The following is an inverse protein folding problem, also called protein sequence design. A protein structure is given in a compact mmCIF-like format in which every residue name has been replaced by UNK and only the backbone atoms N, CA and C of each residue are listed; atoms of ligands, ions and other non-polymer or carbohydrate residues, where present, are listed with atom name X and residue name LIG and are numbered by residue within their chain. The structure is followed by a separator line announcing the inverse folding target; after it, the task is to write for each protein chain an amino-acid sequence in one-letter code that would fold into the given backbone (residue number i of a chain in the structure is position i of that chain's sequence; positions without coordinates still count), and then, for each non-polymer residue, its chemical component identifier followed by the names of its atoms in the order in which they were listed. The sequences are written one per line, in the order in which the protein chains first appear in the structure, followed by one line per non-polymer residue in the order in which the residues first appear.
data_IF_157037381939
#
_entry.id   IF_157037381939
#
_cell.length_a   1.000
_cell.length_b   1.000
_cell.length_c   1.000
_cell.angle_alpha   90.00
_cell.angle_beta   90.00
_cell.angle_gamma   90.00
#
_symmetry.space_group_name_H-M   'P 1'
#
loop_
_entity.id
_entity.type
_entity.pdbx_description
1 polymer ?
#
# COMPACT_ATOMS: atom_id res chain seq x y z
N UNK A 1 -2.69 -13.44 8.89
CA UNK A 1 -3.38 -13.00 7.77
C UNK A 1 -4.67 -11.59 8.36
N UNK A 2 -3.82 -10.67 7.61
CA UNK A 2 -4.93 -9.05 7.47
C UNK A 2 -5.83 -9.48 6.64
N UNK A 3 -7.43 -8.95 6.62
CA UNK A 3 -8.17 -8.72 5.49
C UNK A 3 -8.75 -7.13 5.68
N UNK A 4 -8.30 -6.81 4.51
CA UNK A 4 -8.67 -5.43 4.39
C UNK A 4 -9.87 -5.17 3.59
N UNK A 5 -11.08 -4.83 3.75
CA UNK A 5 -12.48 -4.58 3.66
C UNK A 5 -12.47 -3.34 2.72
N UNK A 6 -13.01 -3.22 1.48
CA UNK A 6 -12.91 -1.95 0.44
C UNK A 6 -14.45 -1.46 0.82
N UNK A 7 -14.96 -0.96 1.66
CA UNK A 7 -16.43 -1.14 1.72
C UNK A 7 -17.63 -1.11 1.07
N UNK A 8 -16.76 0.22 0.49
CA UNK A 8 -17.87 0.81 -0.61
C UNK A 8 -16.81 0.85 -2.38
N UNK A 9 -16.75 -0.04 -2.76
CA UNK A 9 -15.71 -0.45 -3.89
C UNK A 9 -16.31 0.77 -5.26
N UNK A 10 -15.97 2.10 -5.60
CA UNK A 10 -16.06 2.79 -6.07
C UNK A 10 -16.95 2.27 -7.52
N UNK A 11 -15.50 1.87 -8.48
CA UNK A 11 -16.14 1.57 -9.59
C UNK A 11 -17.45 0.22 -9.56
N UNK A 12 -18.18 -0.55 -8.74
CA UNK A 12 -18.57 -1.30 -8.57
C UNK A 12 -20.21 -0.80 -8.57
N UNK A 13 -20.34 1.26 -8.30
CA UNK A 13 -21.55 2.00 -8.70
C UNK A 13 -21.55 3.00 -9.89
N UNK A 14 -20.68 2.29 -11.24
CA UNK A 14 -21.10 3.02 -11.94
C UNK A 14 -20.66 2.15 -13.37
N UNK A 15 -21.44 2.41 -14.33
CA UNK A 15 -21.16 1.27 -15.65
C UNK A 15 -21.94 0.31 -15.52
N UNK A 16 -21.75 -0.73 -16.34
CA UNK A 16 -22.56 -2.20 -16.53
C UNK A 16 -22.45 -2.57 -14.98
N UNK A 17 -21.33 -2.32 -14.25
CA UNK A 17 -21.79 -2.63 -12.69
C UNK A 17 -23.08 -2.33 -12.16
N UNK A 18 -23.29 -0.76 -12.57
CA UNK A 18 -24.33 -0.36 -11.55
C UNK A 18 -25.99 -0.81 -12.33
N UNK A 19 -25.97 -1.24 -13.67
CA UNK A 19 -27.01 -2.01 -14.15
C UNK A 19 -27.31 -3.14 -13.59
N UNK A 20 -26.70 -3.32 -12.59
CA UNK A 20 -27.16 -5.27 -11.99
C UNK A 20 -26.91 -4.50 -10.55
N UNK A 21 -26.31 -3.23 -10.17
CA UNK A 21 -26.38 -3.13 -8.69
C UNK A 21 -27.34 -3.42 -8.17
N UNK A 22 -28.11 -3.46 -6.37
CA UNK A 22 -29.27 -3.86 -6.01
C UNK A 22 -29.71 -2.15 -5.48
N UNK A 23 -28.24 -1.27 -5.26
CA UNK A 23 -28.56 -0.28 -4.78
C UNK A 23 -29.05 0.79 -6.02
N UNK A 24 -29.61 -0.30 -7.44
CA UNK A 24 -29.88 0.94 -8.64
C UNK A 24 -31.12 0.71 -8.63
N UNK A 25 -31.91 1.82 -8.52
CA UNK A 25 -33.59 1.80 -8.33
C UNK A 25 -34.06 0.78 -9.61
N UNK A 26 -33.56 0.77 -10.73
CA UNK A 26 -34.33 -0.23 -11.28
C UNK A 26 -34.67 -1.99 -11.09
N UNK A 27 -33.63 -2.13 -9.95
CA UNK A 27 -33.15 -3.54 -9.71
C UNK A 27 -33.85 -3.26 -8.29
N UNK A 28 -34.19 -2.21 -7.72
CA UNK A 28 -34.83 -2.15 -5.72
C UNK A 28 -36.23 -2.09 -5.77
N UNK A 29 -36.83 -2.81 -4.97
CA UNK A 29 -38.15 -2.89 -4.28
C UNK A 29 -38.53 -1.37 -3.64
N UNK A 30 -37.53 -1.58 -2.78
CA UNK A 30 -38.00 -0.63 -1.59
C UNK A 30 -38.07 1.05 -1.58
N UNK A 31 -37.52 1.45 -2.83
CA UNK A 31 -37.50 3.08 -3.07
C UNK A 31 -37.28 3.42 -4.87
N UNK A 32 -37.55 3.84 -5.12
CA UNK A 32 -37.36 5.08 -6.58
C UNK A 32 -36.58 5.81 -7.03
N UNK A 33 -36.51 6.21 -8.17
CA UNK A 33 -35.46 7.57 -8.41
C UNK A 33 -35.65 8.57 -7.95
N UNK A 34 -37.43 8.77 -7.39
CA UNK A 34 -38.12 10.20 -7.15
C UNK A 34 -37.48 10.81 -5.56
N UNK A 35 -37.67 9.35 -5.10
CA UNK A 35 -37.35 9.34 -3.31
C UNK A 35 -35.34 9.77 -3.04
N UNK A 36 -34.75 8.72 -3.84
CA UNK A 36 -33.23 8.58 -3.89
C UNK A 36 -32.88 9.40 -4.62
N UNK A 37 -33.55 10.24 -5.55
CA UNK A 37 -32.45 11.16 -6.73
C UNK A 37 -31.49 10.07 -8.04
N UNK A 38 -31.35 8.65 -7.23
CA UNK A 38 -30.50 7.69 -7.74
C UNK A 38 -30.79 7.58 -9.73
N UNK A 39 -29.89 7.58 -10.41
CA UNK A 39 -30.09 7.48 -11.67
C UNK A 39 -29.96 6.26 -12.25
N UNK A 40 -30.81 5.55 -12.89
CA UNK A 40 -30.88 4.24 -13.03
C UNK A 40 -29.84 3.76 -13.90
N UNK A 41 -29.15 4.93 -15.20
CA UNK A 41 -27.84 4.29 -15.58
C UNK A 41 -26.63 5.66 -14.88
N UNK A 42 -25.66 5.28 -15.10
CA UNK A 42 -24.64 6.34 -14.85
C UNK A 42 -23.46 5.60 -15.51
N UNK A 43 -23.23 5.86 -16.73
CA UNK A 43 -21.85 5.50 -17.68
C UNK A 43 -20.86 6.34 -18.15
N UNK A 44 -21.05 6.83 -16.73
CA UNK A 44 -19.82 8.00 -16.14
C UNK A 44 -17.92 7.01 -15.95
N UNK A 45 -17.52 7.40 -16.08
CA UNK A 45 -15.87 7.02 -15.22
C UNK A 45 -16.36 7.64 -13.99
N UNK A 46 -15.76 6.39 -12.97
CA UNK A 46 -16.22 6.67 -11.51
C UNK A 46 -15.19 8.06 -10.79
N UNK A 47 -13.97 8.44 -11.69
CA UNK A 47 -13.33 9.46 -11.34
C UNK A 47 -14.17 10.89 -11.63
N UNK A 48 -15.28 11.32 -12.28
CA UNK A 48 -16.55 12.14 -12.51
C UNK A 48 -17.33 12.54 -11.47
N UNK A 49 -17.43 11.41 -10.66
CA UNK A 49 -18.31 11.34 -9.44
C UNK A 49 -19.91 11.85 -9.73
N UNK A 50 -20.51 11.75 -10.69
CA UNK A 50 -21.74 11.96 -10.79
C UNK A 50 -22.51 10.75 -10.45
N UNK A 51 -22.16 9.71 -9.66
CA UNK A 51 -23.59 8.86 -9.43
C UNK A 51 -23.51 9.48 -7.55
N UNK A 52 -25.45 10.16 -7.50
CA UNK A 52 -25.85 10.18 -6.18
C UNK A 52 -25.38 9.57 -5.28
N UNK A 53 -25.55 8.28 -5.01
CA UNK A 53 -25.35 7.05 -4.25
C UNK A 53 -23.98 7.72 -3.48
N UNK A 54 -22.89 8.51 -3.85
CA UNK A 54 -22.18 8.79 -2.74
C UNK A 54 -22.13 9.96 -2.06
N UNK A 55 -23.36 10.80 -2.10
CA UNK A 55 -23.57 12.47 -1.52
C UNK A 55 -24.95 12.04 -0.47
N UNK A 56 -25.30 10.93 -0.18
CA UNK A 56 -26.24 10.77 0.59
C UNK A 56 -25.94 11.49 2.06
N UNK A 57 -24.89 11.00 2.35
CA UNK A 57 -24.17 11.70 4.01
C UNK A 57 -24.88 12.78 4.41
N UNK A 58 -25.09 13.21 5.45
CA UNK A 58 -25.53 14.49 6.22
C UNK A 58 -24.82 15.93 5.31
N UNK A 59 -23.88 16.06 5.19
CA UNK A 59 -22.83 16.56 5.13
C UNK A 59 -22.94 17.13 3.26
N UNK A 60 -23.96 16.44 2.95
CA UNK A 60 -23.95 16.73 1.16
C UNK A 60 -25.85 16.54 1.08
N UNK A 61 -26.26 15.95 0.10
CA UNK A 61 -27.43 16.05 -0.11
C UNK A 61 -28.40 15.37 1.02
N UNK A 62 -28.07 14.83 2.42
CA UNK A 62 -28.44 14.43 3.61
C UNK A 62 -29.58 13.70 3.24
N UNK A 63 -29.79 12.24 2.14
CA UNK A 63 -30.99 11.82 1.81
C UNK A 63 -31.13 10.42 2.68
N UNK A 64 -31.73 10.65 3.70
CA UNK A 64 -31.87 9.52 4.91
C UNK A 64 -32.09 8.32 4.55
N UNK A 65 -33.58 8.40 3.35
CA UNK A 65 -33.67 7.51 2.93
C UNK A 65 -32.64 6.49 1.84
N UNK A 66 -32.27 6.83 1.32
CA UNK A 66 -30.99 5.95 0.89
C UNK A 66 -30.19 5.89 2.06
N UNK A 67 -29.83 6.59 2.67
CA UNK A 67 -28.47 6.48 3.26
C UNK A 67 -29.16 5.85 4.48
N UNK A 68 -30.16 5.17 4.96
CA UNK A 68 -30.64 4.24 6.12
C UNK A 68 -30.55 2.94 5.14
N UNK A 69 -30.56 2.23 3.94
CA UNK A 69 -30.29 1.19 3.36
C UNK A 69 -28.75 0.92 3.27
N UNK A 70 -27.86 1.75 3.09
CA UNK A 70 -26.53 1.71 3.01
C UNK A 70 -26.01 1.69 4.55
N UNK A 71 -26.35 2.28 5.31
CA UNK A 71 -26.24 1.80 6.79
C UNK A 71 -26.83 0.31 7.44
N UNK A 72 -27.85 0.01 7.18
CA UNK A 72 -28.50 -1.49 6.84
C UNK A 72 -27.25 -2.35 6.13
N UNK A 73 -26.56 -2.09 4.78
CA UNK A 73 -25.93 -2.94 4.19
C UNK A 73 -24.17 -3.18 5.45
N UNK A 74 -23.94 -1.50 5.57
CA UNK A 74 -22.58 -1.72 6.70
C UNK A 74 -22.97 -2.49 7.72
N UNK A 75 -23.97 -2.06 9.03
CA UNK A 75 -24.52 -2.91 9.90
C UNK A 75 -24.42 -4.34 9.71
N UNK A 76 -24.50 -5.17 8.44
CA UNK A 76 -24.90 -6.79 7.82
C UNK A 76 -23.19 -6.53 7.64
N UNK A 77 -22.35 -5.57 7.41
CA UNK A 77 -21.00 -6.28 6.94
C UNK A 77 -20.42 -6.71 8.38
N UNK A 78 -20.97 -5.81 9.25
CA UNK A 78 -20.03 -5.34 10.60
C UNK A 78 -20.68 -6.51 11.81
N UNK A 79 -21.24 -7.40 11.24
CA UNK A 79 -22.47 -8.25 12.19
C UNK A 79 -21.59 -9.98 11.61
N UNK A 80 -21.01 -9.70 10.68
CA UNK A 80 -19.64 -11.01 10.39
C UNK A 80 -18.26 -10.26 10.55
N UNK A 81 -17.97 -9.22 10.01
CA UNK A 81 -16.60 -8.93 10.17
C UNK A 81 -15.90 -8.67 11.36
N UNK A 82 -17.03 -7.76 12.74
CA UNK A 82 -16.61 -7.54 13.85
C UNK A 82 -16.19 -9.17 14.33
N UNK A 83 -16.44 -10.15 14.49
CA UNK A 83 -16.05 -11.56 14.84
C UNK A 83 -14.87 -11.92 15.01
N UNK A 84 -13.91 -10.60 14.26
CA UNK A 84 -12.32 -10.84 13.49
C UNK A 84 -11.33 -10.01 13.70
N UNK A 85 -10.57 -10.34 14.89
CA UNK A 85 -10.00 -9.24 14.96
C UNK A 85 -8.40 -8.82 14.29
N UNK A 86 -8.82 -9.48 13.18
CA UNK A 86 -7.76 -9.36 12.12
C UNK A 86 -8.42 -8.60 10.48
N UNK A 87 -9.28 -7.47 10.73
CA UNK A 87 -9.84 -7.32 9.55
C UNK A 87 -9.63 -5.57 9.61
N UNK A 88 -9.28 -5.03 8.61
CA UNK A 88 -9.09 -3.58 8.52
C UNK A 88 -10.03 -2.56 7.61
N UNK A 89 -10.77 -1.74 7.49
CA UNK A 89 -11.73 -0.81 6.42
C UNK A 89 -11.29 0.16 5.61
N UNK A 90 -11.57 0.07 4.70
CA UNK A 90 -10.66 1.03 3.60
C UNK A 90 -12.85 1.66 3.32
N UNK A 91 -12.61 2.89 3.37
CA UNK A 91 -13.61 3.43 2.95
C UNK A 91 -14.50 3.36 1.43
N UNK A 92 -13.39 3.22 0.40
CA UNK A 92 -13.72 3.25 -0.71
C UNK A 92 -12.59 2.71 -1.25
N UNK A 93 -12.47 2.45 -2.89
CA UNK A 93 -11.43 1.87 -3.75
C UNK A 93 -11.13 2.93 -4.72
N UNK A 94 -9.95 3.84 -4.94
CA UNK A 94 -9.38 4.85 -5.77
C UNK A 94 -10.77 5.44 -6.34
N UNK A 95 -11.01 6.00 -5.28
CA UNK A 95 -12.09 7.00 -4.64
C UNK A 95 -11.51 8.58 -5.18
N UNK A 96 -12.34 9.40 -6.09
CA UNK A 96 -12.08 10.95 -6.23
C UNK A 96 -13.30 11.25 -5.46
N UNK A 97 -14.73 10.87 -4.91
CA UNK A 97 -15.75 11.58 -3.95
C UNK A 97 -15.09 12.55 -2.74
N UNK A 98 -16.06 13.17 -2.36
CA UNK A 98 -15.66 13.98 -1.11
C UNK A 98 -15.21 13.44 0.01
N UNK A 99 -14.51 13.66 0.60
CA UNK A 99 -13.90 13.17 1.99
C UNK A 99 -15.08 13.24 3.40
N UNK A 100 -16.01 13.81 3.07
CA UNK A 100 -16.82 13.53 4.06
C UNK A 100 -17.31 12.62 3.78
N UNK A 101 -17.82 11.99 2.58
CA UNK A 101 -18.00 10.20 2.76
C UNK A 101 -17.75 9.68 2.91
N UNK A 102 -16.33 9.36 3.19
CA UNK A 102 -15.24 8.34 3.77
C UNK A 102 -15.33 8.99 5.29
N UNK A 103 -15.32 9.95 5.62
CA UNK A 103 -15.01 10.53 7.03
C UNK A 103 -16.39 9.52 7.52
N UNK A 104 -17.58 10.13 7.13
CA UNK A 104 -19.03 9.27 7.86
C UNK A 104 -18.66 8.25 7.95
N UNK A 105 -18.74 7.48 7.03
CA UNK A 105 -18.57 5.99 7.12
C UNK A 105 -17.42 5.66 7.92
N UNK A 106 -16.15 5.83 8.06
CA UNK A 106 -14.87 5.86 9.19
C UNK A 106 -15.53 6.31 10.58
N UNK A 107 -16.31 6.96 10.47
CA UNK A 107 -16.84 7.33 11.99
C UNK A 107 -18.21 6.39 12.27
N UNK A 108 -18.70 5.89 11.23
CA UNK A 108 -20.42 4.92 11.76
C UNK A 108 -19.40 3.71 12.00
N UNK A 109 -18.49 3.25 11.08
CA UNK A 109 -17.93 1.59 11.62
C UNK A 109 -17.36 1.67 12.91
N UNK A 110 -16.06 2.76 13.43
CA UNK A 110 -15.80 2.98 14.82
C UNK A 110 -16.85 3.12 15.92
N UNK A 111 -18.02 3.69 15.61
CA UNK A 111 -19.13 3.89 16.54
C UNK A 111 -19.70 2.93 16.64
N UNK A 112 -20.13 1.70 15.41
CA UNK A 112 -20.65 0.21 15.68
C UNK A 112 -19.55 -0.81 16.17
N UNK A 113 -18.55 -0.55 15.98
CA UNK A 113 -17.45 -1.24 16.57
C UNK A 113 -17.25 -1.14 18.22
N UNK A 114 -17.27 0.27 18.65
CA UNK A 114 -17.24 0.24 19.90
C UNK A 114 -18.57 0.17 20.82
N UNK A 115 -19.60 0.24 20.29
CA UNK A 115 -20.77 -0.55 21.03
C UNK A 115 -20.57 -2.00 21.36
N UNK A 116 -19.95 -2.74 20.57
CA UNK A 116 -19.51 -4.23 20.99
C UNK A 116 -18.00 -4.37 21.52
N UNK A 117 -17.39 -3.09 22.18
CA UNK A 117 -16.69 -2.83 22.85
C UNK A 117 -15.43 -3.51 21.63
N UNK A 118 -15.47 -3.20 20.95
CA UNK A 118 -13.64 -3.52 19.48
C UNK A 118 -13.55 -1.99 18.99
N UNK A 119 -12.47 -2.08 18.91
CA UNK A 119 -11.70 -1.07 18.47
C UNK A 119 -11.22 -1.48 16.90
N UNK A 120 -10.97 -0.25 16.33
CA UNK A 120 -11.54 -0.90 14.40
C UNK A 120 -10.71 -0.05 13.82
N UNK A 121 -9.62 -0.21 12.83
CA UNK A 121 -9.01 0.44 12.40
C UNK A 121 -9.09 0.66 10.88
N UNK A 122 -9.71 2.13 10.29
CA UNK A 122 -10.22 2.69 9.51
C UNK A 122 -9.15 3.53 7.99
N UNK A 123 -9.31 3.25 6.95
CA UNK A 123 -8.12 4.15 6.06
C UNK A 123 -9.45 4.57 5.12
N UNK A 124 -8.80 5.23 3.93
CA UNK A 124 -9.62 5.74 2.68
C UNK A 124 -8.49 4.86 1.59
N UNK A 125 -8.56 5.49 0.14
CA UNK A 125 -8.08 4.60 -0.98
C UNK A 125 -8.67 5.52 -2.02
N UNK A 126 -7.53 6.43 -1.96
CA UNK A 126 -7.91 8.07 -3.30
C UNK A 126 -7.05 7.55 -4.48
N UNK A 127 -8.03 8.10 -5.85
CA UNK A 127 -7.61 7.74 -6.95
C UNK A 127 -6.32 8.57 -7.52
N UNK A 128 -5.92 9.68 -7.45
CA UNK A 128 -4.85 10.24 -7.05
C UNK A 128 -3.03 9.97 -7.40
N UNK A 129 -2.47 9.89 -8.74
CA UNK A 129 -1.46 8.92 -8.51
C UNK A 129 -0.27 9.39 -7.81
N UNK A 130 -0.09 10.62 -7.96
CA UNK A 130 0.45 11.30 -7.31
C UNK A 130 0.13 11.62 -5.81
N UNK A 131 0.84 11.17 -4.95
CA UNK A 131 0.73 11.12 -3.63
C UNK A 131 1.12 12.38 -2.50
N UNK A 132 1.51 13.76 -3.41
CA UNK A 132 1.08 15.24 -3.27
C UNK A 132 -0.11 15.67 -3.49
N UNK A 133 -0.73 14.83 -4.44
CA UNK A 133 -1.88 15.48 -4.55
C UNK A 133 -3.01 15.46 -3.15
N UNK A 134 -3.55 16.70 -3.02
CA UNK A 134 -4.25 17.35 -2.00
C UNK A 134 -5.74 15.89 -1.64
N UNK A 135 -6.00 15.33 -2.45
CA UNK A 135 -6.88 14.05 -1.35
C UNK A 135 -6.35 13.54 -0.51
N UNK A 136 -4.74 13.42 -0.54
CA UNK A 136 -4.19 12.06 -0.30
C UNK A 136 -3.75 13.34 1.49
N UNK A 137 -4.39 14.19 1.70
CA UNK A 137 -4.25 15.11 2.82
C UNK A 137 -5.41 14.71 3.59
N UNK A 138 -6.67 14.26 2.85
CA UNK A 138 -7.66 14.38 3.85
C UNK A 138 -7.56 12.60 4.66
N UNK A 139 -6.49 11.67 4.16
CA UNK A 139 -6.47 10.58 5.10
C UNK A 139 -5.27 11.24 6.05
N UNK A 140 -4.27 11.70 5.25
CA UNK A 140 -2.88 11.68 5.97
C UNK A 140 -3.08 12.92 7.05
N UNK A 141 -4.23 13.72 7.32
CA UNK A 141 -3.59 15.03 7.75
C UNK A 141 -4.69 14.46 8.98
N UNK A 142 -5.25 13.36 9.10
CA UNK A 142 -6.54 13.10 9.25
C UNK A 142 -6.49 12.24 10.43
N UNK A 143 -5.52 11.71 11.62
CA UNK A 143 -4.99 10.68 12.22
C UNK A 143 -6.45 10.37 13.35
N UNK A 144 -6.85 11.43 13.67
CA UNK A 144 -8.15 11.10 14.91
C UNK A 144 -9.39 10.54 14.03
N UNK A 145 -9.55 10.22 12.58
CA UNK A 145 -9.89 9.92 11.81
C UNK A 145 -9.60 8.17 11.01
N UNK A 146 -8.97 8.43 10.56
CA UNK A 146 -7.94 6.92 9.76
C UNK A 146 -6.38 6.66 10.71
N UNK A 147 -6.50 5.43 11.09
CA UNK A 147 -5.41 4.56 11.62
C UNK A 147 -4.30 4.79 11.17
N UNK A 148 -4.08 4.17 9.80
CA UNK A 148 -3.47 3.96 8.46
C UNK A 148 -3.36 4.82 7.41
N UNK A 149 -2.93 4.57 6.69
CA UNK A 149 -2.75 5.92 5.60
C UNK A 149 -2.31 4.33 4.14
N UNK A 150 -3.35 4.55 3.41
CA UNK A 150 -3.40 3.51 1.88
C UNK A 150 -1.96 4.77 0.73
N UNK A 151 -0.89 3.85 0.73
CA UNK A 151 -0.28 5.06 -0.66
C UNK A 151 0.10 4.08 -1.81
N UNK A 152 -1.39 3.08 -2.24
CA UNK A 152 -0.91 2.21 -2.82
C UNK A 152 -1.17 2.66 -4.36
N UNK A 153 -1.03 4.01 -4.72
CA UNK A 153 -1.49 4.85 -6.03
C UNK A 153 0.05 5.09 -6.39
N UNK A 154 0.90 5.11 -5.29
CA UNK A 154 2.38 5.35 -5.75
C UNK A 154 2.85 4.05 -6.56
N UNK A 155 2.13 2.80 -6.33
CA UNK A 155 2.90 2.11 -7.22
C UNK A 155 2.47 1.92 -8.80
N UNK A 156 1.60 3.27 -9.07
CA UNK A 156 2.03 3.37 -10.83
C UNK A 156 3.19 4.43 -11.06
N UNK A 157 4.03 4.91 -9.85
CA UNK A 157 5.24 5.38 -10.34
C UNK A 157 6.82 4.08 -10.28
N UNK A 158 7.73 4.54 -10.95
CA UNK A 158 8.73 3.54 -10.95
C UNK A 158 9.98 3.80 -10.44
N UNK A 159 11.12 3.25 -9.97
CA UNK A 159 12.69 3.60 -9.96
C UNK A 159 12.54 4.42 -8.50
N UNK A 160 13.07 5.49 -8.83
CA UNK A 160 13.69 6.82 -7.69
C UNK A 160 12.09 7.98 -7.55
N UNK A 161 11.78 7.59 -8.44
CA UNK A 161 10.69 8.21 -8.20
C UNK A 161 9.51 7.70 -7.31
N UNK A 162 9.12 6.49 -7.56
CA UNK A 162 8.59 5.58 -6.61
C UNK A 162 9.07 5.56 -5.78
N UNK A 163 10.21 5.83 -4.89
CA UNK A 163 11.40 5.58 -3.73
C UNK A 163 10.47 6.71 -2.74
N UNK A 164 11.42 7.55 -3.76
CA UNK A 164 11.15 9.47 -3.45
C UNK A 164 9.79 9.54 -2.83
N UNK A 165 9.12 9.47 -3.93
CA UNK A 165 7.57 9.84 -3.34
C UNK A 165 7.02 9.38 -1.60
N UNK A 166 7.17 7.76 -1.28
CA UNK A 166 7.09 7.64 -0.55
C UNK A 166 7.39 7.92 0.95
N UNK A 167 8.86 8.32 0.25
CA UNK A 167 9.66 8.65 1.66
C UNK A 167 9.21 10.17 1.83
N UNK A 168 9.15 10.67 0.72
CA UNK A 168 8.99 12.35 1.06
C UNK A 168 7.42 12.81 1.84
N UNK A 169 6.63 11.41 1.76
CA UNK A 169 5.07 11.53 2.84
C UNK A 169 5.92 10.96 4.08
N UNK A 170 6.36 9.98 4.43
CA UNK A 170 6.59 9.79 5.54
C UNK A 170 7.63 10.83 6.33
N UNK A 171 8.75 11.17 5.83
CA UNK A 171 9.13 12.34 6.73
C UNK A 171 8.34 13.74 6.38
N UNK A 172 7.31 13.78 6.33
CA UNK A 172 6.37 14.92 5.82
C UNK A 172 5.31 14.56 7.55
N UNK A 173 4.84 13.35 7.35
CA UNK A 173 3.74 12.43 8.47
C UNK A 173 4.59 12.36 9.89
N UNK A 174 5.65 12.38 9.64
CA UNK A 174 7.34 12.36 10.53
C UNK A 174 6.99 14.03 11.45
N UNK A 175 7.33 14.77 10.70
CA UNK A 175 7.44 16.03 10.89
C UNK A 175 6.19 17.28 11.65
N UNK A 176 4.91 16.19 11.41
CA UNK A 176 3.43 16.95 11.94
C UNK A 176 3.63 15.74 13.01
N UNK A 177 4.30 15.19 13.11
CA UNK A 177 3.56 14.13 14.48
C UNK A 177 2.62 13.28 14.49
N UNK A 178 2.34 12.94 12.96
CA UNK A 178 1.28 11.70 12.56
C UNK A 178 1.13 10.69 12.07
N UNK A 179 3.08 10.20 12.03
CA UNK A 179 3.30 8.99 11.40
C UNK A 179 2.72 8.13 11.99
N UNK A 180 2.16 7.01 10.90
CA UNK A 180 1.32 5.74 11.26
C UNK A 180 1.43 4.81 10.02
N UNK A 181 0.91 3.93 10.29
CA UNK A 181 1.48 2.61 9.42
C UNK A 181 0.86 2.98 7.75
N UNK A 182 1.98 3.11 7.11
CA UNK A 182 1.68 3.25 5.59
C UNK A 182 1.31 2.20 5.06
N UNK A 183 0.19 1.72 3.85
CA UNK A 183 -0.10 0.43 3.32
C UNK A 183 0.18 0.54 1.79
N UNK A 184 0.58 -0.53 1.41
CA UNK A 184 0.53 -0.68 -0.24
C UNK A 184 -0.42 -1.93 -0.42
N UNK A 185 -1.29 -2.16 -0.51
CA UNK A 185 -2.11 -3.28 -1.06
C UNK A 185 -2.60 -3.34 -2.70
N UNK A 186 -1.95 -2.77 -3.65
CA UNK A 186 -2.16 -3.00 -4.77
C UNK A 186 -0.58 -2.65 -5.83
N UNK A 187 -0.46 -3.44 -5.22
CA UNK A 187 1.01 -3.62 -6.40
C UNK A 187 0.87 -4.14 -7.85
N UNK A 188 0.46 -3.13 -8.96
CA UNK A 188 0.13 -3.51 -10.03
C UNK A 188 1.50 -3.95 -10.78
N UNK A 189 1.24 -5.31 -11.99
CA UNK A 189 1.81 -5.51 -13.13
C UNK A 189 2.08 -7.17 -13.20
N UNK A 190 1.77 -7.34 -14.71
CA UNK A 190 1.77 -7.93 -14.98
C UNK A 190 2.31 -8.27 -17.03
N UNK A 191 2.93 -8.96 -16.77
CA UNK A 191 3.00 -8.96 -18.44
C UNK A 191 2.41 -9.44 -19.24
N UNK A 192 1.50 -8.68 -20.20
CA UNK A 192 0.02 -8.79 -20.65
C UNK A 192 -0.55 -8.15 -19.99
N UNK A 193 -0.79 -7.33 -19.15
CA UNK A 193 -1.66 -6.43 -18.03
C UNK A 193 -1.50 -5.11 -19.08
N UNK A 194 -2.44 -4.57 -18.24
CA UNK A 194 -2.59 -3.19 -18.88
C UNK A 194 -1.82 -1.57 -18.30
N UNK A 195 -1.00 -1.95 -16.98
CA UNK A 195 -0.59 -1.14 -16.14
C UNK A 195 0.94 -1.22 -16.14
N UNK A 196 1.56 -2.29 -15.92
CA UNK A 196 2.90 -2.18 -15.14
C UNK A 196 3.46 -4.03 -15.72
N UNK A 197 4.90 -4.24 -16.07
CA UNK A 197 5.32 -5.72 -16.06
C UNK A 197 5.46 -5.96 -14.76
N UNK A 198 5.50 -7.18 -14.71
CA UNK A 198 5.79 -8.25 -13.96
C UNK A 198 7.40 -8.22 -13.14
N UNK A 199 8.55 -7.34 -13.86
CA UNK A 199 9.82 -7.00 -13.46
C UNK A 199 9.37 -5.30 -12.71
N UNK A 200 8.30 -4.73 -12.72
CA UNK A 200 8.34 -3.63 -12.03
C UNK A 200 7.34 -3.52 -10.97
N UNK A 201 6.42 -4.75 -10.67
CA UNK A 201 5.80 -5.26 -10.13
C UNK A 201 6.45 -5.81 -8.99
N UNK A 202 7.35 -6.77 -9.00
CA UNK A 202 8.53 -6.98 -8.33
C UNK A 202 9.25 -6.18 -7.77
N UNK A 203 9.85 -5.12 -8.31
CA UNK A 203 11.01 -4.05 -7.31
C UNK A 203 9.93 -2.88 -7.07
N UNK A 204 8.49 -3.14 -7.10
CA UNK A 204 8.22 -1.92 -6.19
C UNK A 204 7.65 -2.90 -5.28
N UNK A 205 6.99 -4.32 -5.09
CA UNK A 205 6.90 -4.91 -4.43
C UNK A 205 8.12 -4.71 -3.00
N UNK A 206 9.56 -5.38 -3.12
CA UNK A 206 10.57 -4.71 -2.60
C UNK A 206 10.83 -3.41 -2.07
N UNK A 207 10.97 -2.50 -3.10
CA UNK A 207 11.05 -1.50 -2.48
C UNK A 207 10.29 -0.84 -1.57
N UNK A 208 8.71 -1.18 -1.42
CA UNK A 208 7.69 -0.86 -0.57
C UNK A 208 7.99 -1.27 1.05
N UNK A 209 8.99 -2.73 0.85
CA UNK A 209 9.37 -2.97 2.08
C UNK A 209 10.50 -2.14 2.48
N UNK A 210 11.50 -2.16 1.93
CA UNK A 210 12.75 -1.52 2.33
C UNK A 210 12.26 -0.13 2.90
N UNK A 211 11.59 0.52 1.89
CA UNK A 211 10.72 2.07 2.45
C UNK A 211 9.86 1.56 3.89
N UNK A 212 9.71 0.84 4.02
CA UNK A 212 9.35 0.37 5.76
C UNK A 212 8.06 0.95 5.84
N UNK A 213 7.37 0.80 4.65
CA UNK A 213 5.82 0.06 4.50
C UNK A 213 5.08 -0.84 5.70
N UNK A 214 3.95 -0.36 5.95
CA UNK A 214 3.70 -1.56 7.25
C UNK A 214 2.69 -2.99 6.51
N UNK A 215 2.51 -2.68 5.00
CA UNK A 215 2.39 -3.85 4.28
C UNK A 215 2.37 -3.56 2.91
N UNK A 216 2.41 -4.92 2.13
CA UNK A 216 2.27 -4.55 0.92
C UNK A 216 1.85 -5.87 -0.16
N UNK A 217 1.30 -5.86 -1.10
CA UNK A 217 0.56 -6.61 -1.87
C UNK A 217 0.02 -6.82 -3.34
N UNK A 218 0.87 -7.93 -3.91
CA UNK A 218 0.17 -8.18 -5.12
C UNK A 218 -0.71 -7.54 -5.91
N UNK A 219 -1.32 -6.81 -6.53
CA UNK A 219 -2.91 -6.59 -7.18
C UNK A 219 -3.23 -8.00 -7.79
N UNK A 220 -4.69 -8.43 -7.83
CA UNK A 220 -5.50 -9.65 -8.37
C UNK A 220 -5.10 -9.29 -10.31
N UNK A 221 -4.97 -10.68 -10.78
CA UNK A 221 -5.09 -10.54 -12.11
C UNK A 221 -5.78 -9.58 -12.98
N UNK A 222 -6.07 -9.50 -14.05
CA UNK A 222 -5.29 -9.50 -15.18
C UNK A 222 -4.15 -8.32 -14.70
N UNK A 223 -3.78 -7.75 -13.96
CA UNK A 223 -3.43 -6.51 -14.02
C UNK A 223 -2.58 -6.47 -12.92
N UNK A 224 -2.05 -7.63 -12.24
CA UNK A 224 -1.53 -8.01 -10.70
C UNK A 224 -0.62 -9.35 -10.94
N UNK A 225 0.26 -9.58 -10.25
CA UNK A 225 0.90 -11.00 -10.05
C UNK A 225 -0.16 -12.03 -9.77
N UNK A 226 -1.14 -11.31 -8.35
CA UNK A 226 -2.05 -12.20 -7.20
C UNK A 226 -1.11 -12.96 -6.56
N UNK A 227 -1.30 -13.96 -6.54
CA UNK A 227 -0.48 -15.11 -5.48
C UNK A 227 0.33 -16.27 -6.13
N UNK A 228 0.72 -16.04 -7.92
CA UNK A 228 1.26 -16.67 -8.84
C UNK A 228 3.03 -17.27 -8.23
N UNK A 229 4.01 -18.37 -8.90
CA UNK A 229 4.68 -18.40 -8.34
C UNK A 229 5.85 -17.68 -8.14
N UNK A 230 6.05 -16.89 -9.09
CA UNK A 230 7.04 -15.27 -8.76
C UNK A 230 6.72 -14.78 -7.53
N UNK A 231 5.22 -13.97 -7.39
CA UNK A 231 4.70 -13.29 -5.86
C UNK A 231 5.31 -14.16 -5.04
N UNK A 232 4.72 -15.11 -4.99
CA UNK A 232 5.38 -16.57 -3.67
C UNK A 232 6.49 -16.15 -3.50
N UNK A 233 7.82 -16.58 -4.67
CA UNK A 233 9.36 -16.41 -4.33
C UNK A 233 9.20 -14.95 -3.79
N UNK A 234 9.20 -13.67 -3.86
CA UNK A 234 9.40 -12.84 -3.71
C UNK A 234 8.62 -12.34 -2.69
N UNK A 235 7.76 -13.12 -2.43
CA UNK A 235 7.05 -12.74 -0.46
C UNK A 235 8.04 -13.24 0.32
N UNK A 236 8.33 -14.80 0.10
CA UNK A 236 9.36 -15.79 0.62
C UNK A 236 10.41 -15.29 0.68
N UNK A 237 11.44 -14.60 0.23
CA UNK A 237 12.35 -13.65 0.16
C UNK A 237 12.15 -12.34 0.98
N UNK A 238 11.52 -11.87 0.74
CA UNK A 238 11.04 -10.70 1.98
C UNK A 238 10.18 -11.25 3.36
N UNK A 239 9.84 -12.57 3.87
CA UNK A 239 9.72 -13.42 5.04
C UNK A 239 11.43 -13.54 5.55
N UNK A 240 11.83 -14.11 5.13
CA UNK A 240 12.97 -15.16 5.20
C UNK A 240 14.13 -13.51 5.34
N UNK A 241 14.39 -12.54 4.25
CA UNK A 241 14.78 -10.80 5.16
C UNK A 241 14.09 -10.48 6.63
N UNK A 242 13.17 -10.64 6.36
CA UNK A 242 12.76 -10.16 7.89
C UNK A 242 12.98 -10.83 9.15
N UNK A 243 13.35 -12.41 8.74
CA UNK A 243 13.63 -12.92 10.08
C UNK A 243 15.41 -12.76 10.06
N UNK A 244 15.91 -12.48 9.00
CA UNK A 244 17.52 -11.91 8.97
C UNK A 244 17.73 -10.98 9.75
N UNK A 245 16.94 -9.80 9.16
CA UNK A 245 17.24 -8.63 10.07
C UNK A 245 16.19 -7.69 10.50
N UNK A 246 16.36 -6.56 11.46
CA UNK A 246 15.40 -5.47 12.24
C UNK A 246 14.94 -4.86 11.54
N UNK A 247 13.50 -5.37 10.07
CA UNK A 247 13.23 -4.29 9.28
C UNK A 247 12.32 -3.29 9.63
N UNK A 248 12.22 -4.18 11.49
CA UNK A 248 11.19 -3.05 12.09
C UNK A 248 11.95 -1.38 12.47
N UNK A 249 13.58 -1.35 12.77
CA UNK A 249 14.65 -0.84 13.00
C UNK A 249 14.90 0.00 11.76
N UNK A 250 14.98 -0.39 10.88
CA UNK A 250 15.60 -0.28 9.52
C UNK A 250 14.78 1.28 9.13
N UNK A 251 15.62 2.35 8.64
CA UNK A 251 15.13 2.78 7.99
C UNK A 251 15.62 3.08 6.80
N UNK A 252 15.04 3.85 5.60
CA UNK A 252 15.23 4.05 4.13
C UNK A 252 16.34 4.93 4.15
N UNK A 253 17.70 4.62 3.68
CA UNK A 253 19.10 5.26 3.46
C UNK A 253 19.39 5.44 2.26
N UNK A 254 19.21 5.42 1.63
CA UNK A 254 19.50 5.26 0.27
C UNK A 254 21.28 6.81 -0.01
N UNK A 255 21.13 7.58 0.54
CA UNK A 255 22.66 8.63 1.11
C UNK A 255 23.45 7.44 1.65
N UNK A 256 23.54 6.57 2.03
CA UNK A 256 24.77 5.37 2.03
C UNK A 256 25.12 4.73 0.84
N UNK A 257 24.09 4.74 -0.26
CA UNK A 257 25.12 4.36 -1.20
C UNK A 257 25.95 5.61 -1.97
N UNK A 258 27.39 5.46 -1.76
CA UNK A 258 28.25 6.64 -2.13
C UNK A 258 28.22 6.67 -3.88
N UNK A 259 27.61 5.93 -4.26
CA UNK A 259 27.45 5.55 -6.21
C UNK A 259 27.38 4.61 -6.21
N UNK A 260 27.05 3.70 -7.80
CA UNK A 260 26.97 2.50 -8.37
C UNK A 260 27.42 2.90 -9.92
N UNK A 261 27.98 1.23 -10.11
CA UNK A 261 28.02 1.06 -11.44
C UNK A 261 27.28 0.32 -12.14
N UNK A 262 26.58 0.91 -13.38
CA UNK A 262 25.91 -0.19 -14.09
C UNK A 262 24.38 -0.62 -13.63
N UNK A 263 24.32 0.15 -12.32
CA UNK A 263 23.77 -0.75 -11.03
C UNK A 263 22.47 0.97 -10.58
N UNK A 264 20.96 0.08 -10.58
CA UNK A 264 20.30 1.30 -9.48
C UNK A 264 20.29 0.36 -8.23
N UNK A 265 20.05 1.17 -7.13
CA UNK A 265 19.92 0.55 -5.71
C UNK A 265 19.04 1.44 -4.73
N UNK A 266 18.79 0.15 -3.96
CA UNK A 266 18.05 1.07 -2.68
C UNK A 266 18.37 0.36 -1.24
N UNK A 267 18.71 1.11 -0.42
CA UNK A 267 19.04 0.71 1.34
C UNK A 267 18.10 1.08 2.07
N UNK A 268 18.16 0.00 3.00
CA UNK A 268 17.65 -0.05 4.28
C UNK A 268 18.96 -0.26 5.42
N UNK A 269 18.75 0.82 6.30
CA UNK A 269 19.89 0.56 7.17
C UNK A 269 19.14 0.59 8.46
N UNK A 270 20.18 0.29 9.75
CA UNK A 270 20.29 0.53 11.07
C UNK A 270 22.06 0.86 11.20
N UNK A 271 22.06 2.00 10.88
CA UNK A 271 23.20 2.19 10.59
C UNK A 271 24.49 2.03 12.01
N UNK A 272 25.43 0.80 11.87
CA UNK A 272 26.93 1.02 12.85
C UNK A 272 26.24 -1.02 12.93
N UNK A 273 24.75 -1.26 13.30
CA UNK A 273 24.24 -2.81 13.15
C UNK A 273 24.40 -3.83 11.75
N UNK A 274 23.06 -3.14 10.77
CA UNK A 274 22.83 -3.90 9.48
C UNK A 274 21.88 -2.72 8.13
N UNK A 275 22.65 -3.48 7.14
CA UNK A 275 22.11 -2.94 6.48
C UNK A 275 21.48 -3.80 4.77
N UNK A 276 20.51 -3.06 4.66
CA UNK A 276 20.25 -4.34 2.98
C UNK A 276 19.92 -3.20 1.98
N UNK A 277 20.49 -3.74 0.98
CA UNK A 277 20.97 -3.15 -0.30
C UNK A 277 20.10 -3.89 -1.55
N UNK A 278 19.00 -3.44 -1.91
CA UNK A 278 18.10 -4.08 -2.89
C UNK A 278 19.00 -3.93 -4.46
N UNK A 279 19.40 -4.67 -5.60
CA UNK A 279 19.36 -4.44 -6.88
C UNK A 279 18.58 -4.65 -7.66
N UNK A 280 17.32 -3.75 -8.04
CA UNK A 280 16.85 -4.64 -9.52
C UNK A 280 17.31 -5.49 -10.24
N UNK A 281 18.79 -4.97 -10.85
CA UNK A 281 18.69 -5.39 -12.14
C UNK A 281 20.49 -6.47 -11.98
N UNK A 282 21.59 -6.64 -10.89
CA UNK A 282 22.34 -6.77 -10.15
C UNK A 282 23.13 -5.42 -10.63
N UNK A 283 24.74 -5.32 -10.90
CA UNK A 283 25.53 -4.59 -10.93
C UNK A 283 26.17 -4.62 -9.52
N UNK A 284 27.22 -3.26 -9.10
CA UNK A 284 27.73 -2.50 -8.04
C UNK A 284 27.78 -1.58 -7.49
N UNK A 285 27.41 -1.81 -6.23
CA UNK A 285 27.35 -0.14 -5.05
C UNK A 285 28.35 0.17 -4.39
N UNK A 286 28.77 0.99 -4.12
CA UNK A 286 29.19 1.63 -3.19
C UNK A 286 28.74 1.92 -1.83
N UNK A 287 28.96 1.07 -0.44
CA UNK A 287 28.32 1.43 0.10
C UNK A 287 28.73 1.91 1.86
N UNK A 288 28.73 3.35 2.06
CA UNK A 288 29.13 3.83 3.75
C UNK A 288 29.03 2.94 4.71
N UNK A 289 29.83 2.41 5.40
CA UNK A 289 30.05 1.69 6.39
C UNK A 289 31.24 1.94 7.57
N UNK A 290 31.28 3.22 7.60
CA UNK A 290 31.77 4.27 8.35
C UNK A 290 31.68 3.41 9.94
N UNK A 291 30.23 3.22 10.43
CA UNK A 291 30.07 3.31 11.56
C UNK A 291 30.37 1.64 11.98
N UNK A 292 30.62 0.88 11.14
CA UNK A 292 30.54 -0.22 11.29
C UNK A 292 31.95 -0.66 11.91
N UNK A 293 32.32 -0.55 13.22
CA UNK A 293 33.43 -0.35 13.72
C UNK A 293 34.26 -1.86 13.69
N UNK A 294 33.79 -2.74 13.84
CA UNK A 294 34.66 -3.94 14.07
C UNK A 294 34.48 -5.18 12.61
N UNK A 295 34.18 -4.06 11.68
CA UNK A 295 34.10 -5.33 10.43
C UNK A 295 32.64 -6.08 10.72
N UNK A 296 32.89 -6.43 9.45
CA UNK A 296 31.20 -7.61 9.43
C UNK A 296 31.13 -8.60 8.52
N UNK A 297 29.87 -9.03 8.16
CA UNK A 297 29.73 -10.09 7.23
C UNK A 297 28.66 -9.31 5.80
N UNK A 298 28.70 -9.91 4.64
CA UNK A 298 27.98 -9.68 3.59
C UNK A 298 27.59 -11.08 3.17
N UNK A 299 26.25 -10.81 2.63
CA UNK A 299 25.41 -12.24 2.50
C UNK A 299 24.02 -11.66 1.60
N UNK A 300 24.14 -12.54 0.46
CA UNK A 300 23.08 -12.83 -0.65
C UNK A 300 22.44 -13.15 -0.87
N UNK A 301 21.00 -12.77 -1.14
CA UNK A 301 19.98 -13.39 -1.29
C UNK A 301 19.34 -13.00 -2.79
N UNK A 302 19.30 -13.93 -3.75
CA UNK A 302 18.72 -14.19 -4.66
C UNK A 302 17.02 -14.45 -4.68
N UNK A 303 16.49 -12.84 -5.01
CA UNK A 303 14.78 -13.12 -4.48
C UNK A 303 14.25 -13.84 -5.56
N UNK A 304 14.63 -14.16 -6.30
CA UNK A 304 13.60 -14.92 -7.22
C UNK A 304 13.70 -16.37 -6.94
N UNK A 305 14.88 -17.21 -6.63
CA UNK A 305 14.63 -18.37 -6.50
C UNK A 305 15.05 -18.41 -4.68
N UNK A 306 14.56 -17.47 -3.69
CA UNK A 306 14.19 -17.32 -2.42
C UNK A 306 16.03 -18.30 -1.72
N UNK A 307 16.98 -17.59 -2.10
CA UNK A 307 18.03 -18.53 -1.79
C UNK A 307 19.06 -17.69 -1.44
N UNK A 308 19.52 -17.91 -0.08
CA UNK A 308 21.31 -17.19 0.16
C UNK A 308 22.31 -17.85 -0.04
N UNK A 309 23.07 -17.21 -0.70
CA UNK A 309 24.60 -16.97 -0.75
C UNK A 309 25.91 -16.62 -1.05
N UNK A 310 27.00 -16.61 -0.61
CA UNK A 310 27.88 -15.70 -0.96
C UNK A 310 28.71 -14.68 0.55
N UNK A 311 28.32 -15.40 1.37
CA UNK A 311 28.56 -15.03 2.92
C UNK A 311 30.42 -14.90 2.87
N UNK A 312 30.44 -13.37 3.32
CA UNK A 312 31.70 -13.13 3.00
C UNK A 312 32.08 -12.00 4.49
N UNK A 313 33.62 -12.29 4.96
CA UNK A 313 33.47 -11.30 5.93
C UNK A 313 34.51 -9.66 5.27
N UNK A 314 34.31 -8.98 5.85
CA UNK A 314 34.89 -7.51 5.93
C UNK A 314 35.55 -7.02 7.08
N UNK A 315 36.66 -6.07 6.60
CA UNK A 315 37.45 -5.34 7.89
C UNK A 315 36.48 -3.49 8.20
N UNK A 316 36.58 -3.16 9.11
CA UNK A 316 35.92 -2.20 9.00
C UNK A 316 36.37 -0.84 8.40
N UNK A 317 36.14 0.03 7.46
CA UNK A 317 36.49 0.68 6.85
C UNK A 317 35.29 1.74 6.49
N UNK A 318 35.87 2.68 5.48
CA UNK A 318 35.25 4.01 5.07
C UNK A 318 33.70 3.54 4.04
N UNK A 319 34.17 2.44 3.36
CA UNK A 319 33.30 1.96 2.10
C UNK A 319 33.84 0.99 1.97
N UNK A 320 32.56 0.10 1.49
CA UNK A 320 32.59 -1.22 0.80
C UNK A 320 32.18 -1.49 -0.55
N UNK A 321 32.43 -2.41 -1.46
CA UNK A 321 32.06 -2.37 -2.41
C UNK A 321 31.55 -4.10 -2.14
N UNK A 322 30.10 -3.84 -3.46
CA UNK A 322 29.09 -4.67 -2.97
C UNK A 322 28.71 -4.77 -4.46
N UNK A 323 29.61 -5.99 -4.90
CA UNK A 323 28.89 -6.60 -6.27
C UNK A 323 27.94 -7.98 -6.67
N UNK A 324 26.94 -7.41 -7.14
CA UNK A 324 26.42 -9.13 -7.08
C UNK A 324 26.97 -10.03 -7.63
N UNK A 325 26.31 -11.34 -7.32
CA UNK A 325 26.69 -12.43 -7.89
C UNK A 325 26.28 -12.41 -9.41
N UNK A 326 25.18 -11.97 -9.90
CA UNK A 326 24.88 -12.01 -10.96
C UNK A 326 24.01 -11.38 -11.65
N UNK A 327 23.24 -11.03 -12.72
CA UNK A 327 22.60 -10.12 -12.86
C UNK A 327 20.74 -10.56 -12.42
N UNK A 328 20.21 -9.68 -12.46
CA UNK A 328 18.49 -10.40 -11.88
C UNK A 328 18.16 -9.34 -10.51
N UNK A 329 17.59 -9.99 -9.99
CA UNK A 329 17.15 -9.45 -8.34
C UNK A 329 17.78 -9.82 -7.07
N UNK A 330 18.80 -9.04 -6.85
CA UNK A 330 19.59 -9.57 -5.79
C UNK A 330 19.46 -8.40 -4.33
N UNK A 331 19.42 -8.31 -3.84
CA UNK A 331 19.61 -8.21 -1.83
C UNK A 331 21.02 -8.47 -1.12
N UNK A 332 21.87 -7.80 -0.93
CA UNK A 332 23.13 -7.54 -0.34
C UNK A 332 22.67 -7.96 1.19
N UNK A 333 22.82 -8.46 2.47
CA UNK A 333 22.61 -7.90 3.85
C UNK A 333 23.94 -7.76 4.05
N UNK A 334 24.60 -6.51 4.75
CA UNK A 334 25.08 -6.43 5.79
C UNK A 334 25.29 -6.30 7.27
N UNK A 335 25.59 -7.49 8.25
CA UNK A 335 26.30 -7.29 9.36
C UNK A 335 26.86 -6.82 10.13
N UNK A 336 27.39 -6.37 10.87
CA UNK A 336 28.16 -5.47 11.64
C UNK A 336 29.00 -6.81 12.90
N UNK A 337 29.95 -7.21 12.96
CA UNK A 337 30.41 -7.99 14.00
C UNK A 337 30.21 -7.80 15.21
#
# INVERSE_FOLDING_TARGET
IIVQIEVWATFDFYRNFWNINPFNPKNNRNYDTTVTKLKTSVPTHPTLRGNPFFWSVPQHDNNARLLSFQQRFVDKLLSYSLRHDNILYCMDNETTVTSDWGKFWAEYIRMKALMEDKEVLCTEMWDAWDLSHPQHYETMDHPETYAFIDISQNNHNTGAIHWNNGITQMKRLEKLGYLRPLNNVKVYGNDGGRHKTTRQATEAFIRNVLMGCASTRFHRPTSGQGLNERARAVIRSMRELSDKVNVYRGKPENELILGTENAEAYCMASPGKEYVVYFPKGGTAYLNIYDILNGGSVEWLDVLNSKWSGKKKFRSGNSLDITCPTEGHWIAVIKAE
#
